data_IF_389652501520
#
_entry.id   IF_389652501520
#
_cell.length_a   1.000
_cell.length_b   1.000
_cell.length_c   1.000
_cell.angle_alpha   90.00
_cell.angle_beta   90.00
_cell.angle_gamma   90.00
#
_symmetry.space_group_name_H-M   'P 1'
#
loop_
_entity.id
_entity.type
_entity.pdbx_description
1 polymer ?
#
# COMPACT_ATOMS: atom_id res chain seq x y z
N UNK A 1 -20.56 -38.27 21.91
CA UNK A 1 -20.76 -38.73 20.56
C UNK A 1 -20.53 -37.55 19.31
N UNK A 2 -18.90 -37.33 19.29
CA UNK A 2 -18.63 -37.26 17.67
C UNK A 2 -19.01 -36.31 16.85
N UNK A 3 -17.85 -35.75 16.60
CA UNK A 3 -16.95 -35.56 15.71
C UNK A 3 -16.08 -34.84 15.46
N UNK A 4 -14.81 -35.42 15.21
CA UNK A 4 -12.96 -35.25 15.20
C UNK A 4 -13.36 -34.20 14.01
N UNK A 5 -12.05 -33.47 13.89
CA UNK A 5 -10.75 -33.42 12.92
C UNK A 5 -9.59 -32.67 13.59
N UNK A 6 -8.64 -33.16 13.71
CA UNK A 6 -7.44 -32.28 13.72
C UNK A 6 -7.13 -32.45 12.39
N UNK A 7 -7.09 -30.75 12.06
CA UNK A 7 -6.70 -30.59 10.75
C UNK A 7 -5.03 -30.89 10.69
N UNK A 8 -4.92 -31.88 9.83
CA UNK A 8 -3.21 -31.75 9.60
C UNK A 8 -3.14 -31.41 8.38
N UNK A 9 -2.61 -29.93 8.84
CA UNK A 9 -2.43 -29.10 7.77
C UNK A 9 -1.20 -29.79 6.84
N UNK A 10 -1.60 -30.42 5.55
CA UNK A 10 -1.24 -30.37 4.61
C UNK A 10 -0.59 -29.47 4.22
N UNK A 11 1.49 -29.77 4.29
CA UNK A 11 2.49 -29.57 4.24
C UNK A 11 2.47 -28.86 2.56
N UNK A 12 2.05 -27.55 2.51
CA UNK A 12 2.17 -27.12 1.48
C UNK A 12 3.27 -26.54 0.67
N UNK A 13 3.43 -27.05 -0.23
CA UNK A 13 5.05 -26.65 -1.02
C UNK A 13 5.43 -24.93 -1.21
N UNK A 14 4.50 -24.28 -1.79
CA UNK A 14 4.22 -22.51 -1.31
C UNK A 14 2.92 -22.22 -1.29
N UNK A 15 2.65 -21.10 -0.58
CA UNK A 15 1.28 -20.65 0.03
C UNK A 15 -0.09 -20.97 -1.35
N UNK A 16 -1.05 -21.17 -0.63
CA UNK A 16 -2.02 -20.87 -1.95
C UNK A 16 -2.50 -19.91 -2.27
N UNK A 17 -3.09 -19.51 -3.24
CA UNK A 17 -3.61 -18.21 -3.98
C UNK A 17 -4.19 -17.67 -2.61
N UNK A 18 -4.19 -16.51 -2.83
CA UNK A 18 -5.00 -15.50 -1.51
C UNK A 18 -5.96 -14.80 -3.03
N UNK A 19 -6.93 -14.27 -2.10
CA UNK A 19 -7.99 -13.46 -3.22
C UNK A 19 -7.71 -13.51 -4.55
N UNK A 20 -7.32 -15.12 -5.31
CA UNK A 20 -7.21 -15.23 -6.44
C UNK A 20 -5.56 -15.35 -6.55
N UNK A 21 -4.95 -14.09 -6.35
CA UNK A 21 -3.58 -14.22 -6.85
C UNK A 21 -2.70 -15.10 -6.15
N UNK A 22 -1.69 -15.53 -7.37
CA UNK A 22 -0.76 -16.51 -7.10
C UNK A 22 0.43 -15.65 -7.25
N UNK A 23 1.61 -15.05 -6.43
CA UNK A 23 2.45 -14.44 -7.05
C UNK A 23 4.16 -14.78 -6.88
N UNK A 24 3.87 -16.05 -6.50
CA UNK A 24 5.13 -17.33 -6.83
C UNK A 24 5.13 -17.61 -7.99
N UNK A 25 6.24 -17.58 -8.46
CA UNK A 25 6.56 -18.33 -10.41
C UNK A 25 7.64 -17.60 -10.42
N UNK A 26 8.02 -17.90 -11.87
CA UNK A 26 8.80 -17.35 -12.77
C UNK A 26 9.20 -15.95 -12.46
N UNK A 27 10.31 -15.13 -12.51
CA UNK A 27 10.13 -13.50 -12.57
C UNK A 27 11.32 -13.25 -13.45
N UNK A 28 11.43 -14.12 -14.10
CA UNK A 28 12.54 -14.07 -16.36
C UNK A 28 11.39 -13.63 -16.80
N UNK A 29 11.38 -12.23 -17.62
CA UNK A 29 10.51 -12.25 -18.40
C UNK A 29 10.44 -12.70 -19.62
N UNK A 30 11.83 -13.26 -20.18
CA UNK A 30 12.14 -14.08 -20.97
C UNK A 30 11.63 -15.39 -20.97
N UNK A 31 11.41 -15.88 -20.10
CA UNK A 31 11.41 -17.47 -20.06
C UNK A 31 9.72 -17.57 -20.44
N UNK A 32 9.45 -18.26 -20.81
CA UNK A 32 8.20 -19.08 -20.81
C UNK A 32 7.31 -19.59 -19.65
N UNK A 33 8.14 -19.83 -18.82
CA UNK A 33 7.58 -19.91 -17.64
C UNK A 33 7.33 -18.39 -17.13
N UNK A 34 7.24 -17.71 -17.29
CA UNK A 34 7.24 -16.57 -16.99
C UNK A 34 5.73 -15.76 -16.09
N UNK A 35 5.77 -15.89 -14.48
CA UNK A 35 4.68 -15.91 -14.10
C UNK A 35 3.51 -16.89 -14.14
N UNK A 36 4.00 -17.97 -14.35
CA UNK A 36 3.31 -19.55 -14.55
C UNK A 36 3.43 -20.03 -12.56
N UNK A 37 2.32 -19.93 -12.29
CA UNK A 37 1.80 -20.56 -11.36
C UNK A 37 2.33 -21.59 -10.97
N UNK A 38 3.20 -22.57 -9.70
CA UNK A 38 3.61 -23.42 -9.16
C UNK A 38 2.30 -24.16 -8.73
N UNK A 39 2.59 -25.75 -8.61
CA UNK A 39 1.64 -26.46 -7.67
C UNK A 39 1.56 -26.67 -5.87
N UNK A 40 0.65 -25.83 -5.84
CA UNK A 40 0.89 -25.23 -3.99
C UNK A 40 0.85 -26.73 -2.98
N UNK A 41 -0.16 -27.71 -3.68
CA UNK A 41 -0.09 -28.55 -2.36
C UNK A 41 1.22 -29.59 -2.79
N UNK A 42 1.09 -30.87 -1.86
CA UNK A 42 2.37 -31.90 -2.18
C UNK A 42 3.31 -31.49 -1.62
N UNK A 43 4.44 -32.68 -1.68
CA UNK A 43 5.75 -32.54 -1.00
C UNK A 43 7.06 -32.68 -1.37
N UNK A 44 8.00 -31.57 -1.56
CA UNK A 44 8.88 -31.49 -1.98
C UNK A 44 8.76 -31.70 -3.47
N UNK A 45 10.07 -31.79 -4.15
CA UNK A 45 10.19 -31.78 -5.57
C UNK A 45 9.92 -33.06 -6.46
N UNK A 46 8.63 -34.14 -5.58
CA UNK A 46 8.11 -34.90 -5.99
C UNK A 46 6.80 -34.75 -7.36
N UNK A 47 6.64 -33.44 -7.33
CA UNK A 47 5.21 -32.62 -7.80
C UNK A 47 6.47 -32.55 -9.11
N UNK A 48 5.88 -33.14 -10.40
CA UNK A 48 6.17 -32.84 -11.74
C UNK A 48 5.64 -31.55 -12.27
N UNK A 49 5.76 -30.46 -12.16
CA UNK A 49 5.82 -29.11 -12.40
C UNK A 49 6.86 -28.15 -13.02
N UNK A 50 6.63 -27.00 -13.22
CA UNK A 50 7.94 -26.34 -13.80
C UNK A 50 8.64 -25.82 -12.89
N UNK A 51 8.67 -26.48 -11.35
CA UNK A 51 9.62 -25.92 -10.55
C UNK A 51 10.46 -26.78 -9.83
N UNK A 52 11.16 -26.43 -9.12
CA UNK A 52 12.30 -26.92 -7.80
C UNK A 52 12.07 -26.24 -6.44
N UNK A 53 11.68 -26.93 -5.68
CA UNK A 53 12.00 -25.76 -4.47
C UNK A 53 13.47 -26.46 -3.46
N UNK A 54 13.98 -25.15 -3.11
CA UNK A 54 15.34 -24.85 -2.67
C UNK A 54 15.23 -24.57 -1.23
N UNK A 55 16.57 -24.24 -0.39
CA UNK A 55 16.13 -23.47 0.79
C UNK A 55 15.26 -24.46 1.83
N UNK A 56 15.39 -23.63 3.05
CA UNK A 56 14.92 -23.90 4.24
C UNK A 56 14.25 -22.39 4.73
N UNK A 57 13.10 -22.29 5.95
CA UNK A 57 12.50 -21.44 6.17
C UNK A 57 12.17 -19.93 5.60
N UNK A 58 13.04 -19.30 5.78
CA UNK A 58 13.20 -17.90 5.02
C UNK A 58 13.41 -17.86 4.18
N UNK A 59 14.47 -18.53 3.63
CA UNK A 59 15.25 -18.62 2.51
C UNK A 59 15.00 -19.82 1.61
N UNK A 60 13.29 -20.03 1.48
CA UNK A 60 12.84 -21.30 1.11
C UNK A 60 12.29 -20.43 -0.14
N UNK A 61 12.89 -21.06 -1.36
CA UNK A 61 12.91 -20.80 -2.75
C UNK A 61 12.61 -21.76 -3.55
N UNK A 62 11.88 -21.30 -4.73
CA UNK A 62 11.61 -22.29 -6.21
C UNK A 62 12.79 -21.71 -7.33
N UNK A 63 13.19 -22.41 -7.78
CA UNK A 63 14.16 -23.00 -8.92
C UNK A 63 13.24 -23.24 -10.30
N UNK A 64 13.25 -22.52 -11.28
CA UNK A 64 12.78 -22.32 -12.16
C UNK A 64 13.38 -23.34 -13.35
N UNK A 65 12.49 -24.47 -13.52
CA UNK A 65 13.31 -25.83 -14.39
C UNK A 65 13.65 -25.53 -15.68
N UNK A 66 13.15 -24.34 -16.40
CA UNK A 66 13.09 -23.97 -17.77
C UNK A 66 14.88 -22.73 -17.81
N UNK A 67 14.30 -21.69 -16.89
CA UNK A 67 15.83 -20.47 -16.97
C UNK A 67 16.44 -20.53 -15.81
N UNK A 68 16.56 -21.57 -14.70
CA UNK A 68 16.83 -21.80 -13.51
C UNK A 68 17.37 -20.67 -12.74
N UNK A 69 16.19 -19.76 -12.95
CA UNK A 69 15.89 -18.59 -12.10
C UNK A 69 15.57 -19.34 -10.70
N UNK A 70 16.42 -18.65 -9.87
CA UNK A 70 15.75 -18.63 -7.95
C UNK A 70 14.66 -17.38 -7.80
N UNK A 71 13.36 -18.33 -7.17
CA UNK A 71 12.43 -16.96 -6.67
C UNK A 71 12.33 -16.98 -5.27
N UNK A 72 12.52 -16.62 -3.86
CA UNK A 72 12.32 -16.68 -3.05
C UNK A 72 10.61 -16.53 -2.73
N UNK A 73 10.22 -17.63 -1.87
CA UNK A 73 8.60 -17.99 -2.03
C UNK A 73 8.43 -16.82 -1.01
N UNK A 74 6.88 -16.26 -1.27
CA UNK A 74 6.35 -14.89 -0.52
C UNK A 74 5.17 -15.33 -0.31
N UNK A 75 4.53 -14.88 0.77
CA UNK A 75 2.95 -15.00 1.19
C UNK A 75 2.15 -14.64 0.70
N UNK A 76 1.17 -15.10 -0.50
CA UNK A 76 0.32 -14.19 -0.82
C UNK A 76 -0.45 -13.32 -0.26
N UNK A 77 -0.57 -13.71 1.00
CA UNK A 77 -1.80 -12.83 1.92
C UNK A 77 -0.82 -11.69 2.36
N UNK A 78 0.36 -12.09 2.38
CA UNK A 78 1.18 -10.86 3.10
C UNK A 78 1.35 -9.97 1.81
N UNK A 79 1.53 -10.05 0.87
CA UNK A 79 2.07 -9.09 -0.60
C UNK A 79 0.64 -8.34 -0.80
N UNK A 80 -0.67 -9.12 -0.64
CA UNK A 80 -2.01 -8.53 -0.96
C UNK A 80 -1.88 -7.73 0.48
N UNK A 81 -1.96 -7.97 2.06
CA UNK A 81 -1.92 -6.94 2.88
C UNK A 81 -1.08 -5.72 2.68
N UNK A 82 -0.06 -6.16 1.94
CA UNK A 82 0.50 -4.89 1.94
C UNK A 82 0.78 -4.13 1.15
N UNK A 83 0.04 -4.94 -0.05
CA UNK A 83 -0.56 -3.56 -1.22
C UNK A 83 -1.43 -3.01 -0.66
N UNK A 84 -2.33 -3.54 0.01
CA UNK A 84 -3.75 -2.54 0.84
C UNK A 84 -3.22 -1.57 1.97
N UNK A 85 -1.86 -1.92 2.95
CA UNK A 85 -1.36 -0.86 3.36
C UNK A 85 -0.73 0.17 2.46
N UNK A 86 -0.34 -0.23 1.61
CA UNK A 86 0.63 0.91 0.59
C UNK A 86 -1.25 1.90 -0.15
N UNK A 87 -1.67 1.11 -0.96
CA UNK A 87 -3.21 1.48 -1.06
C UNK A 87 -3.81 2.41 -0.43
N UNK A 88 -3.60 2.77 0.77
CA UNK A 88 -4.68 2.82 2.27
C UNK A 88 -4.50 4.28 2.27
N UNK A 89 -3.78 5.25 1.47
CA UNK A 89 -4.43 6.38 1.21
C UNK A 89 -5.19 7.25 0.43
N UNK A 90 -5.14 6.15 -0.67
CA UNK A 90 -6.36 6.33 -1.94
C UNK A 90 -7.40 6.59 -1.08
N UNK A 91 -7.98 5.69 0.21
CA UNK A 91 -8.94 6.09 1.27
C UNK A 91 -9.46 7.25 1.65
N UNK A 92 -8.32 7.67 1.83
CA UNK A 92 -8.18 8.98 2.83
C UNK A 92 -8.86 10.34 2.10
N UNK A 93 -9.20 10.04 0.83
CA UNK A 93 -9.65 11.41 0.38
C UNK A 93 -11.10 11.11 0.06
N UNK A 94 -11.75 9.51 0.33
CA UNK A 94 -12.52 9.79 0.43
C UNK A 94 -13.43 8.40 1.38
N UNK A 95 -15.10 8.84 1.82
CA UNK A 95 -15.69 8.50 2.59
C UNK A 95 -16.24 6.96 2.68
N UNK A 96 -16.16 6.14 3.30
CA UNK A 96 -16.55 4.37 3.37
C UNK A 96 -17.43 4.38 4.46
N UNK A 97 -18.05 3.57 4.53
CA UNK A 97 -18.72 2.74 6.12
C UNK A 97 -18.10 2.68 6.92
N UNK A 98 -18.21 2.89 7.98
CA UNK A 98 -17.56 2.80 9.04
C UNK A 98 -17.45 1.50 9.55
N UNK A 99 -18.09 0.59 9.45
CA UNK A 99 -18.36 -1.00 9.81
C UNK A 99 -17.45 -1.68 8.77
N UNK A 100 -16.56 -2.53 9.42
CA UNK A 100 -15.13 -3.33 8.83
C UNK A 100 -16.00 -4.56 8.17
N UNK A 101 -16.86 -4.75 8.42
CA UNK A 101 -17.50 -6.28 8.05
C UNK A 101 -18.55 -6.24 7.14
N UNK A 102 -18.81 -4.84 6.86
CA UNK A 102 -19.77 -4.48 6.19
C UNK A 102 -19.43 -4.29 4.44
N UNK A 103 -20.21 -4.77 3.35
CA UNK A 103 -19.70 -5.13 2.00
C UNK A 103 -19.00 -3.47 1.51
N UNK A 104 -20.15 -2.33 1.85
CA UNK A 104 -20.27 -0.83 1.67
C UNK A 104 -18.65 -0.21 2.77
N UNK A 105 -17.84 -1.10 3.11
CA UNK A 105 -16.45 -1.00 3.61
C UNK A 105 -15.53 -0.75 2.79
N UNK A 106 -16.00 -1.17 1.42
CA UNK A 106 -15.01 -1.31 0.29
C UNK A 106 -15.48 0.18 -0.86
N UNK A 107 -16.61 0.28 -1.38
CA UNK A 107 -17.53 1.17 -1.88
C UNK A 107 -17.28 2.87 -0.97
N UNK A 108 -16.82 3.58 -2.01
CA UNK A 108 -17.09 5.14 -1.24
C UNK A 108 -17.93 5.71 -1.65
N UNK A 109 -18.63 6.64 -0.53
CA UNK A 109 -19.60 7.43 -1.20
C UNK A 109 -19.57 8.75 -2.25
N UNK A 110 -18.17 8.04 -2.29
CA UNK A 110 -18.33 9.74 -3.48
C UNK A 110 -18.39 9.30 -4.89
N UNK A 111 -17.98 7.46 -5.28
CA UNK A 111 -17.75 6.81 -6.31
C UNK A 111 -19.15 6.08 -6.42
N UNK A 112 -19.55 5.31 -4.92
CA UNK A 112 -20.83 4.92 -5.29
C UNK A 112 -22.25 5.40 -4.31
N UNK A 113 -22.94 6.66 -4.57
CA UNK A 113 -23.67 7.58 -3.47
C UNK A 113 -24.71 6.66 -3.68
N UNK A 114 -25.51 5.64 -4.76
CA UNK A 114 -26.32 4.66 -5.25
C UNK A 114 -26.69 3.81 -3.24
N UNK A 115 -25.51 3.71 -2.83
CA UNK A 115 -25.12 2.68 -1.88
C UNK A 115 -25.64 3.59 -0.48
N UNK A 116 -25.46 4.67 -0.26
CA UNK A 116 -25.82 5.82 0.50
C UNK A 116 -27.14 5.96 0.82
N UNK A 117 -27.06 6.89 1.91
CA UNK A 117 -28.61 7.93 1.98
C UNK A 117 -27.83 8.94 2.49
N UNK A 118 -28.55 10.06 1.92
CA UNK A 118 -28.16 11.32 2.35
C UNK A 118 -28.60 12.03 3.77
N UNK A 119 -28.16 12.41 4.74
CA UNK A 119 -29.35 12.49 6.12
C UNK A 119 -28.62 14.12 6.22
N UNK A 120 -27.90 14.90 5.50
CA UNK A 120 -27.69 16.25 5.75
C UNK A 120 -26.48 16.79 6.22
N UNK A 121 -26.69 17.69 7.05
CA UNK A 121 -25.24 18.39 7.31
C UNK A 121 -25.07 18.19 8.96
N UNK A 122 -24.20 18.17 9.49
CA UNK A 122 -23.84 18.43 10.92
C UNK A 122 -23.79 19.86 11.48
N UNK A 123 -23.58 19.91 12.50
CA UNK A 123 -23.78 21.39 13.47
C UNK A 123 -22.26 22.22 12.54
N UNK A 124 -21.38 21.22 12.41
CA UNK A 124 -19.81 21.68 11.81
C UNK A 124 -19.90 21.69 10.27
N UNK A 125 -21.04 21.59 9.90
CA UNK A 125 -21.47 21.70 8.15
C UNK A 125 -21.24 20.42 7.42
N UNK A 126 -20.60 19.36 8.18
CA UNK A 126 -20.09 18.24 7.27
C UNK A 126 -21.08 16.97 7.12
N UNK A 127 -21.20 16.69 5.27
CA UNK A 127 -22.21 16.04 5.14
C UNK A 127 -22.34 14.72 5.53
N UNK A 128 -23.83 14.49 6.37
CA UNK A 128 -23.88 12.67 6.66
C UNK A 128 -24.13 11.89 5.64
N UNK A 129 -24.11 10.69 6.15
CA UNK A 129 -24.90 9.71 5.19
C UNK A 129 -25.40 8.62 5.83
N UNK A 130 -26.40 7.76 5.85
CA UNK A 130 -26.39 6.47 6.22
C UNK A 130 -26.05 5.55 4.91
N UNK A 131 -25.43 4.29 5.58
CA UNK A 131 -24.78 3.12 4.84
C UNK A 131 -26.69 2.32 4.47
N UNK A 132 -26.87 1.48 3.79
CA UNK A 132 -28.15 1.15 3.13
C UNK A 132 -28.32 -0.25 3.62
N UNK A 133 -27.03 -1.07 3.47
CA UNK A 133 -26.71 -1.97 4.10
C UNK A 133 -26.71 -2.45 5.14
N UNK A 134 -25.80 -1.68 6.12
CA UNK A 134 -25.88 -2.18 7.45
C UNK A 134 -26.13 -0.89 8.50
N UNK A 135 -26.90 0.22 7.87
CA UNK A 135 -27.47 1.29 8.53
C UNK A 135 -26.12 2.21 9.45
N UNK A 136 -25.13 2.07 9.43
CA UNK A 136 -24.67 2.82 10.26
C UNK A 136 -24.29 4.13 9.55
N UNK A 137 -24.79 4.99 10.45
CA UNK A 137 -24.38 6.73 10.01
C UNK A 137 -22.95 7.20 9.92
N UNK A 138 -22.27 7.39 8.88
CA UNK A 138 -21.29 7.83 8.38
C UNK A 138 -21.45 9.04 8.43
N UNK A 139 -20.14 10.20 8.44
CA UNK A 139 -19.85 11.52 8.72
C UNK A 139 -19.16 11.56 7.51
N UNK A 140 -19.20 12.45 6.11
CA UNK A 140 -18.34 11.99 5.07
C UNK A 140 -17.22 13.72 5.80
N UNK A 141 -15.93 13.41 6.32
CA UNK A 141 -15.13 14.33 6.96
C UNK A 141 -14.58 15.23 5.59
N UNK A 142 -15.30 15.77 4.64
CA UNK A 142 -15.61 16.50 4.00
C UNK A 142 -14.89 18.25 4.85
N UNK A 143 -13.69 18.73 3.95
CA UNK A 143 -12.95 19.79 4.30
C UNK A 143 -13.33 20.28 5.66
N UNK A 144 -12.90 20.42 6.34
CA UNK A 144 -12.37 21.55 8.25
C UNK A 144 -13.46 22.33 7.87
N UNK A 145 -14.33 22.02 9.03
CA UNK A 145 -14.92 22.84 10.34
C UNK A 145 -14.00 23.81 11.03
N UNK A 146 -13.78 25.03 11.47
CA UNK A 146 -12.88 25.80 11.61
C UNK A 146 -11.81 26.19 10.87
N UNK A 147 -12.18 27.16 10.30
CA UNK A 147 -11.16 28.68 9.66
C UNK A 147 -9.58 28.05 9.48
N UNK A 148 -9.48 28.57 8.48
CA UNK A 148 -7.76 29.00 8.37
C UNK A 148 -6.61 29.00 9.42
N UNK A 149 -6.35 27.67 9.98
CA UNK A 149 -4.72 27.59 9.20
C UNK A 149 -5.08 27.69 7.68
N UNK A 150 -4.86 28.96 7.86
CA UNK A 150 -4.16 29.14 6.51
C UNK A 150 -2.78 28.41 6.90
N UNK A 151 -2.03 28.05 5.98
CA UNK A 151 -1.08 27.26 6.18
C UNK A 151 0.05 28.27 6.78
N UNK A 152 0.30 27.91 7.95
CA UNK A 152 1.32 29.16 8.71
C UNK A 152 1.80 29.06 8.00
N UNK A 153 2.40 30.61 7.97
CA UNK A 153 3.83 31.28 7.04
C UNK A 153 4.68 30.16 7.20
N UNK A 154 4.79 29.37 8.52
CA UNK A 154 5.76 28.78 8.81
C UNK A 154 5.80 26.90 8.23
N UNK A 155 4.78 26.86 7.81
CA UNK A 155 4.42 25.83 7.30
C UNK A 155 5.17 25.32 5.95
N UNK A 156 4.80 26.49 5.17
CA UNK A 156 5.54 27.17 3.80
C UNK A 156 6.91 27.33 4.00
N UNK A 157 7.28 27.82 4.86
CA UNK A 157 9.19 27.85 5.27
C UNK A 157 9.78 26.39 5.35
N UNK A 158 9.01 25.93 6.67
CA UNK A 158 9.68 24.57 6.95
C UNK A 158 9.62 23.46 5.44
N UNK A 159 8.40 23.45 4.66
CA UNK A 159 7.84 22.51 3.51
C UNK A 159 8.98 22.92 2.27
N UNK A 160 9.51 24.23 2.00
CA UNK A 160 10.57 24.81 1.49
C UNK A 160 11.61 24.18 1.72
N UNK A 161 12.29 24.61 2.84
CA UNK A 161 13.66 24.43 3.61
C UNK A 161 13.54 22.58 3.25
N UNK A 162 12.85 21.68 3.59
CA UNK A 162 12.47 20.59 3.36
C UNK A 162 13.36 19.67 2.09
N UNK A 163 12.38 20.36 1.12
CA UNK A 163 12.34 20.38 -0.64
C UNK A 163 14.08 20.70 -0.71
N UNK A 164 14.31 22.06 -0.41
CA UNK A 164 15.82 22.37 -0.10
C UNK A 164 17.15 21.68 0.55
N UNK A 165 16.76 20.84 0.57
CA UNK A 165 17.66 19.29 1.39
C UNK A 165 18.35 20.23 2.42
N UNK A 166 17.44 21.01 3.51
CA UNK A 166 17.92 21.85 4.61
C UNK A 166 17.60 20.38 6.02
N UNK A 167 18.62 20.38 6.35
CA UNK A 167 19.17 19.57 7.58
C UNK A 167 18.24 20.36 8.79
N UNK A 168 17.00 19.13 9.58
CA UNK A 168 16.26 19.35 10.52
C UNK A 168 16.80 20.25 11.52
N UNK A 169 17.84 20.17 12.32
CA UNK A 169 18.56 21.52 13.14
C UNK A 169 18.78 22.72 12.69
N UNK A 170 19.14 22.95 11.27
CA UNK A 170 19.11 24.84 10.60
C UNK A 170 17.95 24.78 10.71
N UNK A 171 16.51 23.96 10.11
CA UNK A 171 15.28 23.98 9.89
C UNK A 171 14.69 25.05 11.58
N UNK A 172 15.04 23.94 12.67
CA UNK A 172 14.92 24.25 13.75
C UNK A 172 15.75 25.62 14.22
N UNK A 173 16.72 25.92 13.79
CA UNK A 173 17.08 27.31 13.85
C UNK A 173 16.48 28.48 12.99
N UNK A 174 16.14 28.29 11.66
CA UNK A 174 15.58 29.69 10.75
C UNK A 174 14.24 29.40 11.20
N UNK A 175 13.29 28.16 12.28
CA UNK A 175 12.38 28.68 11.76
C UNK A 175 12.08 28.80 13.61
N UNK A 176 12.38 28.51 14.75
CA UNK A 176 12.68 28.45 15.92
C UNK A 176 11.74 27.50 16.63
N UNK A 177 11.18 26.40 16.02
CA UNK A 177 10.63 25.25 16.42
C UNK A 177 11.37 24.30 17.00
N UNK A 178 10.81 24.20 18.19
CA UNK A 178 10.86 22.77 19.01
C UNK A 178 10.73 21.64 18.17
N UNK A 179 11.39 20.47 18.21
CA UNK A 179 11.82 19.26 17.63
C UNK A 179 10.18 19.17 17.36
N UNK A 180 9.37 18.76 18.79
CA UNK A 180 7.92 17.97 18.65
C UNK A 180 7.10 19.03 17.80
N UNK A 181 7.59 20.26 17.47
CA UNK A 181 6.41 21.01 16.71
C UNK A 181 7.45 21.10 15.54
N UNK A 182 8.52 20.40 15.11
CA UNK A 182 8.56 20.70 13.65
C UNK A 182 7.96 19.34 12.92
N UNK A 183 8.65 18.06 14.06
CA UNK A 183 7.87 16.53 13.50
C UNK A 183 6.02 16.84 13.26
N UNK A 184 5.88 17.05 14.52
CA UNK A 184 4.16 17.39 13.87
C UNK A 184 3.53 18.60 12.51
N UNK A 185 4.99 19.30 12.05
CA UNK A 185 4.75 19.90 11.16
C UNK A 185 4.79 19.03 9.86
N UNK A 186 6.00 18.12 10.02
CA UNK A 186 6.61 17.17 8.95
C UNK A 186 5.38 16.42 8.27
N UNK A 187 4.63 15.64 9.83
CA UNK A 187 3.07 14.78 9.62
C UNK A 187 2.19 15.45 8.78
N UNK A 188 1.98 16.93 9.35
CA UNK A 188 1.18 17.43 8.41
C UNK A 188 1.27 17.71 7.00
N UNK A 189 2.27 17.64 6.84
CA UNK A 189 2.96 18.31 5.25
C UNK A 189 3.22 16.90 4.29
N UNK A 190 3.44 15.97 5.17
CA UNK A 190 3.34 14.22 4.77
C UNK A 190 1.83 14.04 4.13
N UNK A 191 1.31 14.29 5.06
CA UNK A 191 -0.20 14.40 5.11
C UNK A 191 -1.19 14.59 3.90
N UNK A 192 -0.86 16.00 3.39
CA UNK A 192 -1.04 16.79 2.75
C UNK A 192 -0.59 16.28 1.38
N UNK A 193 0.97 15.87 1.17
CA UNK A 193 1.71 15.48 -0.12
C UNK A 193 0.59 14.33 -0.51
N UNK A 194 0.67 13.41 0.40
CA UNK A 194 -0.03 11.71 0.35
C UNK A 194 -1.80 12.07 -0.38
N UNK A 195 -2.41 13.08 0.32
CA UNK A 195 -3.46 13.72 -0.57
C UNK A 195 -3.27 13.93 -1.73
N UNK A 196 -2.20 15.10 -2.05
CA UNK A 196 -1.99 15.58 -3.30
C UNK A 196 -2.01 14.23 -4.61
N UNK A 197 -1.14 13.37 -4.10
CA UNK A 197 -0.85 12.30 -5.40
C UNK A 197 -2.13 11.41 -4.96
N UNK A 198 -2.71 11.14 -3.72
CA UNK A 198 -4.07 10.40 -4.41
C UNK A 198 -5.32 10.77 -5.05
N UNK A 199 -5.61 12.41 -5.04
CA UNK A 199 -6.10 13.08 -5.84
C UNK A 199 -5.54 13.13 -7.31
N UNK A 200 -4.60 12.94 -7.61
CA UNK A 200 -3.77 13.02 -9.08
C UNK A 200 -4.21 11.44 -9.38
N UNK A 201 -3.85 10.62 -8.76
CA UNK A 201 -4.08 9.21 -9.10
C UNK A 201 -5.64 8.65 -9.56
N UNK A 202 -6.52 9.31 -8.32
CA UNK A 202 -7.99 8.78 -8.51
C UNK A 202 -8.23 9.28 -10.02
N UNK A 203 -7.85 10.60 -10.53
CA UNK A 203 -8.49 10.70 -11.89
C UNK A 203 -7.19 10.60 -13.37
N UNK A 204 -6.17 9.72 -12.58
CA UNK A 204 -5.61 9.06 -14.02
C UNK A 204 -6.42 7.80 -14.43
N UNK A 205 -7.25 7.14 -13.80
CA UNK A 205 -7.97 6.20 -13.48
C UNK A 205 -8.95 6.36 -15.02
N UNK A 206 -9.50 7.68 -15.45
CA UNK A 206 -10.64 7.52 -16.47
C UNK A 206 -9.93 8.95 -17.26
N UNK A 207 -8.27 9.04 -17.44
CA UNK A 207 -7.80 9.66 -18.57
C UNK A 207 -5.94 9.31 -19.10
N UNK A 208 -5.97 7.67 -18.37
CA UNK A 208 -4.78 7.33 -19.19
C UNK A 208 -5.33 7.29 -21.14
N UNK A 209 -4.13 7.60 -21.40
CA UNK A 209 -4.04 8.15 -22.91
C UNK A 209 -3.29 6.60 -23.33
N UNK A 210 -3.79 6.49 -24.38
CA UNK A 210 -3.41 5.25 -25.45
C UNK A 210 -2.61 5.97 -26.84
N UNK A 211 -1.45 5.19 -26.68
CA UNK A 211 -0.36 4.49 -26.17
C UNK A 211 -0.48 4.88 -24.94
N UNK A 212 -0.14 4.07 -23.65
CA UNK A 212 0.32 4.52 -22.53
C UNK A 212 2.00 4.28 -22.43
N UNK A 213 2.57 5.84 -22.75
CA UNK A 213 4.29 5.83 -22.45
C UNK A 213 4.28 5.94 -20.91
N UNK A 214 5.24 5.10 -20.01
CA UNK A 214 5.37 4.88 -18.83
C UNK A 214 7.58 4.91 -18.97
N UNK A 215 7.55 6.13 -18.16
CA UNK A 215 8.89 6.69 -17.68
C UNK A 215 9.30 5.47 -15.85
N UNK A 216 9.96 4.99 -15.99
CA UNK A 216 10.54 4.12 -14.60
C UNK A 216 12.18 4.95 -14.58
N UNK A 217 12.03 5.40 -12.81
CA UNK A 217 12.76 5.74 -12.21
C UNK A 217 13.11 4.78 -10.79
N UNK A 218 14.66 4.04 -10.73
CA UNK A 218 15.12 3.33 -9.63
C UNK A 218 16.20 4.03 -8.42
N UNK A 219 15.66 4.44 -7.31
CA UNK A 219 16.77 5.22 -6.24
C UNK A 219 16.94 4.30 -5.21
N UNK A 220 17.79 3.69 -4.92
CA UNK A 220 18.81 3.21 -3.84
C UNK A 220 19.02 4.14 -2.67
N UNK A 221 18.60 3.61 -1.58
CA UNK A 221 18.82 4.35 -0.41
C UNK A 221 19.90 3.57 0.69
N UNK A 222 20.52 3.65 1.31
CA UNK A 222 21.57 2.51 1.89
C UNK A 222 21.22 3.08 3.63
N UNK A 223 20.38 2.54 4.17
CA UNK A 223 20.07 3.14 5.68
C UNK A 223 20.48 1.94 6.67
N UNK A 224 20.83 2.30 7.81
CA UNK A 224 21.22 1.67 8.85
C UNK A 224 19.68 1.17 9.43
N UNK A 225 19.62 -0.41 9.70
CA UNK A 225 18.65 -0.82 10.15
C UNK A 225 18.88 -0.73 11.77
N UNK A 226 17.14 0.18 11.63
CA UNK A 226 16.58 0.24 13.27
C UNK A 226 16.89 -0.84 14.53
N UNK A 227 17.25 -2.03 13.97
CA UNK A 227 17.38 -3.00 15.01
C UNK A 227 18.72 -3.15 15.84
N UNK A 228 18.01 -2.64 17.58
CA UNK A 228 19.31 -2.54 18.02
C UNK A 228 20.19 -3.84 18.48
N UNK A 229 19.92 -4.92 17.95
CA UNK A 229 20.50 -5.94 17.98
C UNK A 229 20.75 -6.73 17.09
N UNK A 230 20.59 -5.65 15.57
CA UNK A 230 21.02 -6.22 14.35
C UNK A 230 21.22 -4.97 13.61
N UNK A 231 22.73 -4.55 13.70
CA UNK A 231 23.16 -3.14 13.01
C UNK A 231 23.55 -3.67 11.70
N UNK A 232 22.64 -3.61 10.80
CA UNK A 232 23.04 -3.50 8.93
C UNK A 232 22.61 -2.64 8.55
N UNK A 233 23.59 -2.38 7.14
CA UNK A 233 23.22 -1.57 6.63
C UNK A 233 22.25 -2.39 5.44
N UNK A 234 20.94 -1.80 5.29
CA UNK A 234 19.77 -2.50 4.17
C UNK A 234 19.96 -1.19 3.24
N UNK A 235 19.68 -1.98 2.19
CA UNK A 235 19.55 -0.84 0.95
C UNK A 235 17.82 -1.00 0.78
N UNK A 236 17.66 0.13 1.38
CA UNK A 236 16.24 0.28 0.43
C UNK A 236 15.56 1.34 -1.24
N UNK A 237 15.43 -0.28 -1.55
CA UNK A 237 15.07 0.52 -3.20
C UNK A 237 13.40 1.02 -3.74
N UNK A 238 13.45 1.84 -3.93
CA UNK A 238 12.45 2.69 -4.24
C UNK A 238 12.51 3.29 -5.77
N UNK A 239 11.25 2.07 -6.35
CA UNK A 239 10.84 2.32 -7.66
C UNK A 239 10.02 3.43 -8.31
N UNK A 240 10.43 4.04 -8.79
CA UNK A 240 8.76 5.03 -9.50
C UNK A 240 8.55 5.02 -10.84
N UNK A 241 7.20 5.09 -11.13
CA UNK A 241 6.39 5.04 -12.10
C UNK A 241 5.80 6.04 -12.71
N UNK A 242 6.26 7.19 -13.85
CA UNK A 242 5.08 8.26 -14.32
C UNK A 242 4.98 8.15 -15.72
N UNK A 243 3.57 8.30 -15.87
CA UNK A 243 3.57 8.76 -17.50
C UNK A 243 4.53 9.66 -18.35
N UNK A 244 4.70 8.91 -19.07
CA UNK A 244 5.75 9.93 -19.87
C UNK A 244 4.75 11.19 -21.06
N UNK A 245 4.46 12.29 -20.62
CA UNK A 245 3.98 13.09 -21.63
C UNK A 245 4.46 12.82 -23.28
N UNK A 246 3.81 12.72 -23.83
CA UNK A 246 3.92 12.20 -25.31
C UNK A 246 4.48 13.65 -25.95
#
# INVERSE_FOLDING_TARGET
MSNSLPRQIKKLRVPLPYKGFQFNGCKNPACINFMVPPVCEGHGNKIKDGYALTGKGRERAIRCKYCNTYTTVKSNKAIIEEFERQAFYLRDSQTFCSNKDCENHHYSVELNPKRYHSKGKSRSGNKRFTCKLCRTSITQRLKRCFQERLYGAQDKTVFNLLVNNTSLNKIMLYTELTPNALYKKIDFIHRQCIRFIAQREERMVDMLPSPLAIAMDKQDYVVNWSDSHSKKNVQLTSVFSIEAAS
#
